data_IF_248111944739
#
_entry.id   IF_248111944739
#
_cell.length_a   1.000
_cell.length_b   1.000
_cell.length_c   1.000
_cell.angle_alpha   90.00
_cell.angle_beta   90.00
_cell.angle_gamma   90.00
#
_symmetry.space_group_name_H-M   'P 1'
#
loop_
_entity.id
_entity.type
_entity.pdbx_description
1 polymer ?
#
# COMPACT_ATOMS: atom_id res chain seq x y z
N UNK A 1 -25.09 3.95 7.55
CA UNK A 1 -24.17 2.90 8.93
C UNK A 1 -22.76 3.72 9.19
N UNK A 2 -23.09 4.30 10.49
CA UNK A 2 -22.18 5.37 11.16
C UNK A 2 -21.84 4.38 12.20
N UNK A 3 -20.73 3.31 12.33
CA UNK A 3 -19.80 2.91 13.30
C UNK A 3 -18.65 3.18 14.07
N UNK A 4 -18.73 4.31 13.59
CA UNK A 4 -17.35 5.00 14.49
C UNK A 4 -17.32 5.28 15.68
N UNK A 5 -16.15 3.95 15.87
CA UNK A 5 -16.03 4.08 17.73
C UNK A 5 -15.05 4.33 18.30
N UNK A 6 -14.75 4.61 19.93
CA UNK A 6 -13.22 5.29 19.85
C UNK A 6 -13.16 3.90 20.89
N UNK A 7 -11.47 3.87 20.96
CA UNK A 7 -10.90 3.10 22.03
C UNK A 7 -9.82 3.62 22.39
N UNK A 8 -9.25 3.46 23.72
CA UNK A 8 -7.72 3.84 24.21
C UNK A 8 -6.58 2.88 23.68
N UNK A 9 -5.58 3.62 23.25
CA UNK A 9 -4.78 3.01 22.39
C UNK A 9 -3.91 2.51 23.96
N UNK A 10 -2.70 2.25 23.66
CA UNK A 10 -1.29 1.60 24.58
C UNK A 10 -1.24 3.04 25.45
N UNK A 11 -0.85 3.90 24.72
CA UNK A 11 -0.04 5.06 25.36
C UNK A 11 -1.53 6.04 26.38
N UNK A 12 -2.74 5.98 26.22
CA UNK A 12 -3.43 6.35 26.87
C UNK A 12 -3.83 7.49 26.37
N UNK A 13 -4.27 7.53 24.97
CA UNK A 13 -4.39 8.70 23.76
C UNK A 13 -5.78 7.75 23.28
N UNK A 14 -7.07 8.66 23.23
CA UNK A 14 -7.94 8.14 22.56
C UNK A 14 -7.83 8.27 20.43
N UNK A 15 -8.19 6.82 20.20
CA UNK A 15 -8.16 6.41 19.12
C UNK A 15 -9.49 5.96 18.83
N UNK A 16 -10.16 6.13 16.83
CA UNK A 16 -10.80 6.15 16.31
C UNK A 16 -10.47 5.02 15.34
N UNK A 17 -11.85 4.12 14.97
CA UNK A 17 -11.64 2.73 13.89
C UNK A 17 -13.05 2.77 13.51
N UNK A 18 -13.55 2.21 12.92
CA UNK A 18 -14.85 1.36 12.21
C UNK A 18 -15.14 -0.07 12.46
N UNK A 19 -16.25 -0.09 13.56
CA UNK A 19 -16.31 -1.02 14.24
C UNK A 19 -17.29 -1.78 13.55
N UNK A 20 -16.66 -3.39 13.15
CA UNK A 20 -17.41 -4.29 12.63
C UNK A 20 -18.41 -5.13 13.55
N UNK A 21 -17.95 -4.82 14.59
CA UNK A 21 -19.54 -5.95 15.46
C UNK A 21 -20.61 -4.83 15.78
N UNK A 22 -20.77 -3.56 15.54
CA UNK A 22 -21.31 -2.85 15.66
C UNK A 22 -22.04 -2.25 14.39
N UNK A 23 -21.64 -2.69 13.12
CA UNK A 23 -22.32 -2.95 12.31
C UNK A 23 -22.96 -4.37 11.98
N UNK A 24 -22.50 -5.58 12.52
CA UNK A 24 -23.56 -6.34 12.91
C UNK A 24 -24.75 -6.59 13.76
N UNK A 25 -24.45 -5.30 15.02
CA UNK A 25 -25.57 -5.14 15.62
C UNK A 25 -26.38 -4.32 15.38
N UNK A 26 -25.64 -3.58 13.38
CA UNK A 26 -26.96 -3.12 13.23
C UNK A 26 -27.65 -4.18 12.26
N UNK A 27 -27.97 -5.12 12.15
CA UNK A 27 -28.42 -6.34 11.47
C UNK A 27 -28.19 -5.95 10.02
N UNK A 28 -26.83 -5.42 9.53
CA UNK A 28 -26.46 -5.59 8.14
C UNK A 28 -25.76 -6.61 7.36
N UNK A 29 -25.68 -7.81 8.81
CA UNK A 29 -24.70 -9.58 8.09
C UNK A 29 -24.20 -9.88 9.03
N UNK A 30 -24.16 -11.44 9.28
CA UNK A 30 -23.61 -11.87 10.16
C UNK A 30 -22.06 -12.34 9.97
N UNK A 31 -21.06 -10.89 10.47
CA UNK A 31 -19.97 -10.62 10.30
C UNK A 31 -18.98 -11.30 10.92
N UNK A 32 -19.33 -11.76 12.63
CA UNK A 32 -18.77 -12.50 13.29
C UNK A 32 -18.20 -14.06 12.58
N UNK A 33 -19.45 -14.00 11.62
CA UNK A 33 -18.82 -15.71 10.59
C UNK A 33 -18.17 -15.09 9.34
N UNK A 34 -17.87 -14.13 8.78
CA UNK A 34 -17.05 -14.02 7.80
C UNK A 34 -15.25 -14.33 7.93
N UNK A 35 -14.90 -14.79 6.76
CA UNK A 35 -13.67 -14.80 7.03
C UNK A 35 -12.54 -13.94 7.39
N UNK A 36 -11.59 -13.97 8.04
CA UNK A 36 -11.22 -12.55 8.33
C UNK A 36 -10.26 -11.74 7.30
N UNK A 37 -9.88 -12.15 6.20
CA UNK A 37 -9.47 -11.70 4.95
C UNK A 37 -10.53 -11.19 4.34
N UNK A 38 -12.17 -11.35 4.62
CA UNK A 38 -13.41 -10.29 3.90
C UNK A 38 -13.60 -9.68 5.04
N UNK A 39 -13.32 -9.55 6.33
CA UNK A 39 -13.48 -9.06 7.73
C UNK A 39 -12.78 -7.34 7.25
N UNK A 40 -11.40 -7.73 6.72
CA UNK A 40 -10.27 -6.32 6.30
C UNK A 40 -10.83 -5.76 5.20
N UNK A 41 -11.58 -6.57 4.00
CA UNK A 41 -12.58 -5.82 2.92
C UNK A 41 -13.10 -4.94 3.27
N UNK A 42 -14.62 -5.39 4.25
CA UNK A 42 -15.22 -5.01 4.49
C UNK A 42 -14.87 -3.86 5.69
N UNK A 43 -13.96 -4.09 6.57
CA UNK A 43 -13.08 -2.63 7.33
C UNK A 43 -12.90 -1.32 6.13
N UNK A 44 -12.20 -1.66 5.34
CA UNK A 44 -11.78 -0.74 4.21
C UNK A 44 -13.34 -0.22 3.25
N UNK A 45 -14.30 -0.96 3.24
CA UNK A 45 -15.18 -0.71 2.58
C UNK A 45 -15.93 0.39 3.50
N UNK A 46 -15.96 -0.09 4.77
CA UNK A 46 -16.80 0.91 5.54
C UNK A 46 -15.88 2.52 6.32
N UNK A 47 -14.73 2.03 6.42
CA UNK A 47 -13.92 3.38 6.29
C UNK A 47 -14.00 4.29 4.71
N UNK A 48 -13.79 4.00 4.04
CA UNK A 48 -13.89 4.76 2.42
C UNK A 48 -15.60 4.76 2.02
N UNK A 49 -16.46 4.66 3.05
CA UNK A 49 -17.86 4.99 2.36
C UNK A 49 -18.24 6.33 1.93
N UNK A 50 -18.58 6.75 0.84
CA UNK A 50 -18.59 7.74 0.02
C UNK A 50 -19.59 8.18 -0.78
N UNK A 51 -20.26 6.76 -1.29
CA UNK A 51 -21.83 7.07 -1.51
C UNK A 51 -21.41 7.09 -3.26
N UNK A 52 -20.11 7.29 -3.58
CA UNK A 52 -19.64 7.34 -4.94
C UNK A 52 -18.63 5.95 -5.47
N UNK A 53 -17.57 5.73 -5.00
CA UNK A 53 -16.57 4.76 -5.35
C UNK A 53 -16.96 3.58 -4.26
N UNK A 54 -17.39 3.89 -2.75
CA UNK A 54 -17.77 3.23 -2.07
C UNK A 54 -19.23 2.85 -1.86
N UNK A 55 -20.40 2.48 -2.02
CA UNK A 55 -21.61 2.65 -2.12
C UNK A 55 -22.31 1.95 -0.77
N UNK A 56 -23.45 2.05 0.06
CA UNK A 56 -23.84 1.36 1.21
C UNK A 56 -23.92 -0.10 0.75
N UNK A 57 -24.36 -0.59 -0.58
CA UNK A 57 -24.96 -1.63 -1.38
C UNK A 57 -23.17 -2.57 -1.23
N UNK A 58 -22.02 -1.90 -1.54
CA UNK A 58 -21.10 -2.78 -1.40
C UNK A 58 -20.59 -2.89 -0.15
N UNK A 59 -20.92 -3.02 1.12
CA UNK A 59 -20.96 -2.86 2.56
C UNK A 59 -22.10 -4.02 2.55
N UNK A 60 -23.28 -3.52 1.96
CA UNK A 60 -24.52 -4.91 2.35
C UNK A 60 -24.10 -5.84 1.75
N UNK A 61 -23.55 -6.17 0.38
CA UNK A 61 -22.95 -7.04 -0.11
C UNK A 61 -21.66 -7.96 0.14
N UNK A 62 -20.82 -7.31 0.53
CA UNK A 62 -19.73 -8.02 1.07
C UNK A 62 -19.76 -8.40 2.85
N UNK A 63 -21.09 -7.92 3.78
CA UNK A 63 -21.70 -8.44 4.92
C UNK A 63 -22.42 -9.29 4.67
N UNK A 64 -22.90 -9.44 3.55
CA UNK A 64 -23.49 -11.13 3.45
C UNK A 64 -22.95 -11.87 2.80
N UNK A 65 -21.79 -11.68 2.42
CA UNK A 65 -20.99 -12.90 1.72
C UNK A 65 -21.04 -14.19 1.77
N UNK A 66 -21.34 -14.58 0.91
CA UNK A 66 -21.23 -16.72 1.13
C UNK A 66 -20.81 -17.32 0.14
N UNK A 67 -19.31 -18.12 0.59
CA UNK A 67 -18.76 -18.96 -0.38
C UNK A 67 -19.23 -19.93 -1.30
N UNK A 68 -20.38 -20.28 -1.08
CA UNK A 68 -21.69 -20.89 -1.93
C UNK A 68 -22.19 -20.36 -2.94
N UNK A 69 -22.48 -19.19 -2.99
CA UNK A 69 -23.08 -18.16 -3.25
C UNK A 69 -22.47 -16.69 -3.51
N UNK A 70 -21.30 -16.58 -4.09
CA UNK A 70 -20.62 -15.49 -3.48
C UNK A 70 -21.40 -14.11 -4.36
N UNK A 71 -22.45 -14.57 -5.23
CA UNK A 71 -22.94 -13.02 -6.05
C UNK A 71 -22.21 -12.45 -7.08
N UNK A 72 -22.71 -11.66 -8.41
CA UNK A 72 -22.69 -11.26 -9.51
C UNK A 72 -22.10 -10.20 -9.28
N UNK A 73 -21.25 -9.44 -8.62
CA UNK A 73 -20.76 -8.30 -8.22
C UNK A 73 -19.65 -7.63 -8.01
N UNK A 74 -18.92 -6.95 -8.28
CA UNK A 74 -17.56 -6.24 -7.93
C UNK A 74 -17.44 -5.61 -6.47
N UNK A 75 -16.52 -5.53 -5.88
CA UNK A 75 -16.12 -4.94 -4.70
C UNK A 75 -14.95 -4.01 -4.35
N UNK A 76 -15.35 -2.76 -4.61
CA UNK A 76 -13.80 -1.86 -4.23
C UNK A 76 -13.24 -2.02 -3.07
N UNK A 77 -11.81 -2.06 -3.42
CA UNK A 77 -10.79 -1.90 -2.11
C UNK A 77 -10.01 -1.39 -2.48
N UNK A 78 -10.27 -0.28 -1.70
CA UNK A 78 -9.21 0.67 -0.95
C UNK A 78 -7.95 -0.08 -0.06
N UNK A 79 -7.09 -0.32 -0.80
CA UNK A 79 -5.99 -0.18 0.27
C UNK A 79 -5.01 0.05 1.10
N UNK A 80 -4.26 0.16 2.11
CA UNK A 80 -3.60 1.20 3.06
C UNK A 80 -1.94 1.99 2.34
N UNK A 81 -1.93 1.14 1.94
CA UNK A 81 -0.48 1.45 1.06
C UNK A 81 -0.35 0.44 -0.32
N UNK A 82 0.74 0.92 -0.76
CA UNK A 82 1.96 0.60 -1.84
C UNK A 82 3.01 0.07 -1.70
N UNK A 83 4.01 -1.07 -2.06
CA UNK A 83 4.91 -1.52 -2.25
C UNK A 83 5.71 -1.69 -3.22
N UNK A 84 6.35 -1.51 -3.92
CA UNK A 84 6.98 -1.58 -4.97
C UNK A 84 8.45 -2.39 -5.19
N UNK A 85 8.83 -2.97 -6.34
CA UNK A 85 10.21 -2.97 -5.86
C UNK A 85 10.74 -2.50 -7.94
N UNK A 86 12.35 -1.91 -7.45
CA UNK A 86 13.21 -1.01 -8.90
C UNK A 86 12.23 -0.96 -10.66
N UNK A 87 12.64 -2.22 -10.68
CA UNK A 87 11.88 -2.59 -12.46
C UNK A 87 10.62 -2.42 -12.58
N UNK A 88 9.22 -2.23 -11.54
CA UNK A 88 8.14 -1.83 -11.47
C UNK A 88 7.90 -0.17 -11.08
N UNK A 89 8.64 0.20 -10.42
CA UNK A 89 8.75 1.44 -9.90
C UNK A 89 9.24 2.48 -10.22
N UNK A 90 10.30 2.22 -11.40
CA UNK A 90 10.66 2.91 -12.37
C UNK A 90 9.76 3.28 -13.25
N UNK A 91 9.13 2.32 -14.50
CA UNK A 91 8.14 2.88 -14.94
C UNK A 91 6.79 3.41 -14.42
N UNK A 92 6.36 3.03 -13.37
CA UNK A 92 5.66 3.60 -12.52
C UNK A 92 5.61 5.35 -12.38
N UNK A 93 6.99 5.40 -12.08
CA UNK A 93 7.45 7.25 -11.86
C UNK A 93 7.55 7.90 -13.11
N UNK A 94 7.95 6.98 -14.36
CA UNK A 94 7.94 7.60 -15.45
C UNK A 94 6.34 7.91 -15.69
N UNK A 95 4.98 7.11 -15.73
CA UNK A 95 4.08 7.12 -15.53
C UNK A 95 3.18 8.67 -14.94
N UNK A 96 3.47 8.44 -14.08
CA UNK A 96 3.23 9.75 -13.24
C UNK A 96 4.41 11.27 -13.52
N UNK A 97 5.36 11.32 -13.79
CA UNK A 97 6.37 12.46 -14.48
C UNK A 97 5.28 12.85 -15.74
N UNK A 98 4.76 11.92 -16.44
CA UNK A 98 4.07 11.85 -18.08
C UNK A 98 2.87 12.47 -17.59
N UNK A 99 2.07 11.68 -16.30
CA UNK A 99 0.83 12.45 -16.14
C UNK A 99 0.67 14.04 -15.55
N UNK A 100 2.15 14.33 -14.77
CA UNK A 100 2.17 15.53 -14.04
C UNK A 100 2.39 16.47 -15.79
N UNK A 101 3.37 15.94 -16.69
CA UNK A 101 3.38 16.56 -17.72
C UNK A 101 2.38 17.09 -18.59
N UNK A 102 1.66 16.24 -18.62
CA UNK A 102 -0.08 16.06 -19.37
C UNK A 102 -0.77 17.08 -18.57
N UNK A 103 -1.20 17.02 -17.27
CA UNK A 103 -1.90 17.96 -16.72
C UNK A 103 -1.32 19.18 -16.81
N UNK A 104 0.33 19.83 -16.79
CA UNK A 104 0.54 20.83 -16.99
C UNK A 104 0.74 21.27 -18.51
N UNK A 105 0.12 20.56 -19.15
CA UNK A 105 -0.17 20.67 -20.79
C UNK A 105 -1.40 21.46 -20.99
N UNK A 106 -2.45 21.06 -20.03
CA UNK A 106 -3.80 21.42 -19.92
C UNK A 106 -4.23 22.83 -19.54
N UNK A 107 -3.02 23.34 -18.16
CA UNK A 107 -2.51 24.72 -17.85
C UNK A 107 -3.26 24.12 -16.12
N UNK A 108 -3.49 22.92 -15.80
CA UNK A 108 -4.04 22.69 -14.38
C UNK A 108 -2.52 22.62 -13.73
N UNK A 109 -2.61 22.49 -11.96
CA UNK A 109 -1.95 22.29 -11.50
C UNK A 109 -0.95 21.12 -11.44
N UNK A 110 -0.08 20.40 -12.15
CA UNK A 110 0.38 18.93 -11.98
C UNK A 110 0.50 18.67 -10.66
N UNK A 111 0.74 19.03 -9.49
CA UNK A 111 1.17 18.65 -8.14
C UNK A 111 -0.08 17.96 -8.03
N UNK A 112 -1.22 18.34 -8.26
CA UNK A 112 -2.05 17.46 -8.24
C UNK A 112 -2.02 15.62 -8.43
N UNK A 113 -1.41 15.47 -9.27
CA UNK A 113 -0.93 14.28 -9.43
C UNK A 113 -0.04 13.81 -8.63
N UNK A 114 -0.34 13.25 -7.61
CA UNK A 114 0.69 12.47 -5.96
C UNK A 114 -0.18 11.26 -6.00
N UNK A 115 0.29 10.03 -5.78
CA UNK A 115 -0.35 8.85 -5.00
C UNK A 115 -1.15 9.54 -3.29
N UNK A 116 -2.31 8.76 -3.58
CA UNK A 116 -3.74 8.94 -2.43
C UNK A 116 -2.99 8.40 -1.30
N UNK A 117 -1.96 6.78 -1.68
CA UNK A 117 -1.58 6.46 -0.17
C UNK A 117 0.25 6.33 -0.24
N UNK A 118 0.22 6.16 0.82
CA UNK A 118 2.13 5.71 1.08
C UNK A 118 2.82 4.95 0.02
N UNK A 119 3.72 5.37 -0.94
CA UNK A 119 4.44 4.59 -1.67
C UNK A 119 5.49 3.93 -1.43
N UNK A 120 6.22 2.95 -0.86
CA UNK A 120 7.47 2.28 -0.71
C UNK A 120 7.91 1.92 -1.73
N UNK A 121 9.16 2.12 -2.09
CA UNK A 121 10.03 1.27 -3.06
C UNK A 121 11.01 0.62 -2.62
N UNK A 122 11.65 -0.83 -3.09
CA UNK A 122 12.69 -1.17 -2.45
C UNK A 122 13.58 -1.11 -3.64
N UNK A 123 14.59 -0.68 -4.09
CA UNK A 123 15.80 -1.27 -4.51
C UNK A 123 16.62 -2.84 -4.59
N UNK A 124 15.99 -3.53 -5.29
CA UNK A 124 16.62 -5.14 -4.96
C UNK A 124 16.90 -6.06 -5.88
N UNK A 125 16.25 -5.41 -7.34
CA UNK A 125 16.61 -6.44 -8.58
C UNK A 125 17.56 -6.25 -9.52
N UNK A 126 18.61 -5.22 -9.02
CA UNK A 126 19.63 -4.47 -9.63
C UNK A 126 21.09 -5.25 -9.38
N UNK A 127 21.32 -5.10 -8.44
CA UNK A 127 22.19 -6.40 -7.50
C UNK A 127 22.91 -7.03 -8.17
N UNK A 128 23.95 -7.13 -9.03
CA UNK A 128 24.54 -8.71 -9.79
C UNK A 128 25.52 -9.75 -8.70
N UNK A 129 25.50 -10.47 -8.94
CA UNK A 129 27.02 -11.33 -8.17
C UNK A 129 27.92 -11.32 -9.43
N UNK A 130 28.99 -10.45 -10.21
CA UNK A 130 29.63 -10.34 -10.42
C UNK A 130 31.14 -10.92 -9.68
N UNK A 131 31.25 -10.68 -8.41
CA UNK A 131 31.99 -11.52 -7.41
C UNK A 131 31.53 -11.93 -6.42
N UNK A 132 32.22 -12.92 -5.83
CA UNK A 132 32.14 -13.78 -5.14
C UNK A 132 33.17 -14.84 -4.45
N UNK A 133 32.68 -15.29 -2.97
CA UNK A 133 33.23 -15.85 -2.19
C UNK A 133 35.08 -15.20 -1.49
N UNK A 134 34.50 -13.82 -1.54
CA UNK A 134 35.88 -13.02 -1.23
C UNK A 134 35.74 -11.99 -0.16
N UNK A 135 36.14 -11.36 0.57
CA UNK A 135 35.23 -10.36 1.99
C UNK A 135 34.91 -8.68 0.84
N UNK A 136 35.87 -8.99 -0.02
CA UNK A 136 35.28 -7.57 -0.55
C UNK A 136 34.37 -7.59 -1.76
N UNK A 137 33.47 -8.91 -2.07
CA UNK A 137 32.62 -8.84 -3.25
C UNK A 137 31.86 -8.06 -2.76
N UNK A 138 31.26 -8.05 -1.81
CA UNK A 138 29.79 -7.41 -1.87
C UNK A 138 30.14 -5.42 -2.06
N UNK A 139 30.99 -4.98 -1.76
CA UNK A 139 31.95 -3.93 -2.01
C UNK A 139 31.80 -3.58 -3.28
N UNK A 140 32.35 -4.47 -3.68
CA UNK A 140 32.40 -4.61 -5.87
C UNK A 140 31.07 -4.36 -6.04
N UNK A 141 30.68 -6.21 -6.23
CA UNK A 141 29.16 -5.68 -6.08
C UNK A 141 28.38 -4.57 -6.62
N UNK A 142 28.42 -3.81 -5.30
CA UNK A 142 27.59 -2.85 -5.05
C UNK A 142 27.92 -1.23 -5.74
N UNK A 143 29.54 -1.33 -5.78
CA UNK A 143 30.06 -0.36 -6.81
C UNK A 143 29.75 -0.66 -8.24
N UNK A 144 30.13 -1.24 -8.80
CA UNK A 144 29.43 -1.77 -10.28
C UNK A 144 28.06 -1.49 -10.25
N UNK A 145 27.08 -2.25 -9.18
CA UNK A 145 25.54 -1.60 -9.41
C UNK A 145 25.62 0.07 -9.64
N UNK A 146 26.00 0.51 -8.56
CA UNK A 146 25.64 2.05 -8.91
C UNK A 146 26.51 2.82 -10.10
N UNK A 147 27.46 2.17 -10.53
CA UNK A 147 27.79 2.69 -11.79
C UNK A 147 27.02 2.67 -12.75
N UNK A 148 26.56 0.64 -13.08
CA UNK A 148 25.81 0.29 -14.38
C UNK A 148 24.46 0.96 -13.67
N UNK A 149 23.64 1.44 -12.79
CA UNK A 149 22.11 1.92 -12.75
C UNK A 149 22.20 3.72 -12.37
N UNK A 150 23.08 3.75 -12.16
CA UNK A 150 23.39 5.45 -12.43
C UNK A 150 22.33 6.62 -12.09
N UNK A 151 21.83 6.56 -13.54
CA UNK A 151 20.52 7.37 -14.06
C UNK A 151 19.31 6.46 -13.13
N UNK A 152 18.94 5.66 -13.35
CA UNK A 152 18.06 5.38 -12.73
C UNK A 152 17.78 5.47 -11.35
N UNK A 153 18.87 5.37 -10.92
CA UNK A 153 19.04 5.90 -8.90
C UNK A 153 18.83 7.60 -8.88
N UNK A 154 19.20 8.26 -10.06
CA UNK A 154 19.25 9.54 -9.61
C UNK A 154 17.56 9.77 -10.24
N UNK A 155 17.35 9.57 -11.18
CA UNK A 155 15.35 9.52 -11.82
C UNK A 155 14.78 8.98 -10.16
N UNK A 156 15.19 7.96 -9.70
CA UNK A 156 14.56 7.15 -8.68
C UNK A 156 14.21 8.37 -7.22
N UNK A 157 15.82 9.31 -7.27
CA UNK A 157 16.04 10.45 -6.38
C UNK A 157 15.19 11.20 -6.30
N UNK A 158 15.23 11.87 -7.55
CA UNK A 158 13.95 12.52 -7.78
C UNK A 158 13.12 12.43 -7.44
N UNK A 159 12.04 11.58 -7.91
CA UNK A 159 10.66 10.85 -7.70
C UNK A 159 10.47 11.25 -5.87
N UNK A 160 11.08 10.54 -5.08
CA UNK A 160 11.55 11.04 -3.81
C UNK A 160 11.44 12.18 -3.35
N UNK A 161 12.01 12.96 -4.61
CA UNK A 161 11.94 14.85 -3.95
C UNK A 161 10.91 14.91 -4.48
N UNK A 162 10.31 14.79 -5.57
CA UNK A 162 8.77 15.43 -6.35
C UNK A 162 7.64 15.09 -5.46
N UNK A 163 7.36 13.78 -5.07
CA UNK A 163 5.87 13.06 -4.85
C UNK A 163 6.11 13.19 -2.52
N UNK A 164 5.11 13.41 -1.96
CA UNK A 164 5.43 13.88 -0.80
C UNK A 164 4.92 12.10 -0.09
N UNK A 165 4.21 11.05 -0.97
CA UNK A 165 3.90 9.86 -0.24
C UNK A 165 5.08 9.23 -0.75
N UNK A 166 5.82 9.25 -1.70
CA UNK A 166 6.73 8.03 -2.29
C UNK A 166 8.03 8.16 -1.71
N UNK A 167 8.51 6.78 -1.30
CA UNK A 167 10.20 6.56 -0.31
C UNK A 167 10.83 5.69 -1.01
N UNK A 168 11.85 5.71 -0.87
CA UNK A 168 12.87 4.93 -1.65
C UNK A 168 13.58 3.91 -0.72
N UNK A 169 13.99 2.93 -0.56
CA UNK A 169 15.45 1.96 0.03
C UNK A 169 15.73 1.96 -1.06
N UNK A 170 17.16 2.24 -0.78
CA UNK A 170 17.92 1.99 -1.10
C UNK A 170 18.92 1.14 -1.39
N UNK A 171 19.78 0.57 -2.48
CA UNK A 171 20.20 -0.62 -2.91
C UNK A 171 20.80 -1.43 -1.68
N UNK A 172 21.35 -2.56 -1.15
CA UNK A 172 22.09 -3.12 -0.41
C UNK A 172 21.55 -3.00 1.24
N UNK A 173 20.08 -2.48 1.06
CA UNK A 173 19.86 -2.97 2.52
C UNK A 173 19.04 -4.12 2.66
N UNK A 174 18.69 -4.99 1.52
CA UNK A 174 17.52 -5.94 1.38
C UNK A 174 16.74 -6.22 0.59
N UNK A 175 15.79 -6.87 0.60
CA UNK A 175 15.29 -7.75 -0.08
C UNK A 175 13.77 -6.94 -0.16
N UNK A 176 12.78 -6.14 -1.20
CA UNK A 176 11.55 -6.10 -0.80
C UNK A 176 10.41 -6.67 0.04
N UNK A 177 10.33 -8.01 0.04
CA UNK A 177 9.49 -9.05 0.63
C UNK A 177 10.23 -8.89 2.16
N UNK A 178 11.35 -9.13 2.26
CA UNK A 178 11.99 -9.24 3.66
C UNK A 178 12.08 -7.18 3.99
N UNK A 179 12.52 -6.59 3.44
CA UNK A 179 12.26 -5.38 4.19
C UNK A 179 10.90 -4.58 4.43
N UNK A 180 9.77 -5.28 3.89
CA UNK A 180 8.60 -5.54 4.44
C UNK A 180 8.41 -5.86 5.68
N UNK A 181 8.53 -6.98 5.85
CA UNK A 181 7.88 -7.94 6.89
C UNK A 181 8.85 -7.37 8.07
N UNK A 182 10.21 -6.80 8.01
CA UNK A 182 11.18 -6.29 9.13
C UNK A 182 10.99 -5.02 9.72
N UNK A 183 10.30 -4.18 8.79
CA UNK A 183 10.66 -2.75 8.71
C UNK A 183 8.96 -2.01 8.28
N UNK A 184 8.80 -2.03 7.09
CA UNK A 184 7.52 -1.49 6.46
C UNK A 184 6.28 -1.99 7.26
N UNK A 185 6.06 -2.86 7.59
CA UNK A 185 4.50 -3.68 7.75
C UNK A 185 4.40 -2.80 9.07
N UNK A 186 3.36 -2.43 9.20
CA UNK A 186 2.65 -2.08 10.92
C UNK A 186 1.68 -2.74 11.18
N UNK A 187 0.97 -3.99 10.67
CA UNK A 187 -0.42 -4.45 10.86
C UNK A 187 -1.13 -3.39 11.32
N UNK A 188 -1.28 -2.27 12.18
CA UNK A 188 -2.35 -1.10 12.05
C UNK A 188 -1.78 0.40 11.74
N UNK A 189 -2.37 0.66 11.07
CA UNK A 189 -1.89 2.06 10.64
C UNK A 189 -2.93 3.35 11.24
N UNK A 190 -2.46 4.54 11.44
CA UNK A 190 -3.60 5.52 11.99
C UNK A 190 -3.12 6.76 10.74
N UNK A 191 -4.63 6.93 10.65
CA UNK A 191 -4.27 8.47 9.87
C UNK A 191 -5.65 9.44 10.73
N UNK A 192 -5.58 10.53 10.56
CA UNK A 192 -6.49 11.44 11.16
C UNK A 192 -7.16 10.89 12.46
N UNK A 193 -6.15 10.35 13.30
CA UNK A 193 -6.67 9.64 14.55
C UNK A 193 -7.87 8.96 14.14
N UNK A 194 -7.72 7.88 13.14
CA UNK A 194 -8.47 6.86 12.48
C UNK A 194 -7.61 5.82 12.41
N UNK A 195 -7.89 4.71 13.23
CA UNK A 195 -6.84 3.54 13.44
C UNK A 195 -7.92 1.88 11.98
N UNK A 196 -6.64 1.26 11.59
CA UNK A 196 -7.33 0.50 10.49
C UNK A 196 -5.96 -0.72 9.87
N UNK A 197 -6.42 -1.51 9.63
CA UNK A 197 -6.15 -3.10 9.57
C UNK A 197 -4.68 -2.37 7.88
N UNK A 198 -3.26 -2.71 8.27
CA UNK A 198 -2.37 -2.99 7.13
C UNK A 198 -3.12 -3.58 6.14
N UNK A 199 -2.94 -2.80 4.70
CA UNK A 199 -3.29 -3.57 3.52
C UNK A 199 -2.64 -3.00 2.32
N UNK A 200 -2.01 -3.93 1.72
CA UNK A 200 -1.27 -3.43 0.16
C UNK A 200 -1.43 -4.14 -1.04
N UNK A 201 -1.31 -3.26 -1.87
CA UNK A 201 -1.01 -3.75 -2.76
C UNK A 201 0.69 -3.96 -3.57
N UNK A 202 0.91 -4.42 -4.12
CA UNK A 202 2.44 -4.64 -4.71
C UNK A 202 2.89 -5.28 -5.85
N UNK A 203 3.83 -4.62 -6.55
CA UNK A 203 4.07 -4.99 -8.40
C UNK A 203 4.80 -5.67 -8.59
N UNK A 204 4.77 -7.22 -6.99
CA UNK A 204 5.60 -8.45 -7.61
C UNK A 204 4.93 -9.31 -6.83
N UNK A 205 4.87 -10.69 -7.33
CA UNK A 205 4.13 -11.33 -7.16
C UNK A 205 4.36 -11.98 -5.70
N UNK A 206 5.27 -11.94 -4.75
CA UNK A 206 5.72 -12.54 -3.71
C UNK A 206 5.10 -11.31 -2.83
N UNK A 207 4.30 -10.33 -2.83
CA UNK A 207 4.15 -9.55 -2.30
C UNK A 207 3.22 -10.04 -1.12
N UNK A 208 2.50 -11.16 -1.15
CA UNK A 208 1.78 -12.23 -0.83
C UNK A 208 2.36 -13.03 0.81
N UNK A 209 3.59 -12.90 0.63
CA UNK A 209 4.83 -13.21 1.86
C UNK A 209 3.96 -12.42 2.91
N UNK A 210 3.60 -11.26 2.96
CA UNK A 210 2.92 -10.29 4.06
C UNK A 210 1.87 -11.37 5.28
N UNK A 211 1.59 -11.97 3.99
CA UNK A 211 -0.33 -12.41 4.73
C UNK A 211 0.02 -13.42 5.65
#
# INVERSE_FOLDING_TARGET
MNTLSNFQTGSGTTGKFYSLPELEKQGIGQISRLPISIRIVLESLLRNLDGKKVTEADVKNLANWNAKNPGDYEIPFTVARIVLQDFTGVPLLVDLAAMRSAVHGMGKNATMIEPLVPVDLVVDHSVQVDFAGTQEALNRNLELEFRRNKERYQFLKWGEQAFDTFKVVPPGIGIVHQVNLEYLAKGVLEKDGVFYPDTLVGTDSHTTMIN
#
